data_IF_729628059064
#
_entry.id   IF_729628059064
#
_cell.length_a   1.000
_cell.length_b   1.000
_cell.length_c   1.000
_cell.angle_alpha   90.00
_cell.angle_beta   90.00
_cell.angle_gamma   90.00
#
_symmetry.space_group_name_H-M   'P 1'
#
loop_
_entity.id
_entity.type
_entity.pdbx_description
1 polymer ?
#
# COMPACT_ATOMS: atom_id res chain seq x y z
N UNK A 1 33.44 -4.91 8.21
CA UNK A 1 31.90 -5.93 7.64
C UNK A 1 30.92 -4.68 6.73
N UNK A 2 30.87 -5.42 5.24
CA UNK A 2 30.40 -4.51 4.34
C UNK A 2 29.21 -4.04 4.66
N UNK A 3 28.95 -3.15 5.03
CA UNK A 3 27.28 -2.41 4.89
C UNK A 3 26.70 -2.93 3.62
N UNK A 4 25.80 -3.92 4.18
CA UNK A 4 24.64 -4.46 3.19
C UNK A 4 23.38 -3.64 3.13
N UNK A 5 23.40 -2.14 1.83
CA UNK A 5 22.54 -1.52 1.91
C UNK A 5 21.61 -1.68 0.88
N UNK A 6 20.76 -1.49 0.42
CA UNK A 6 19.70 -2.01 -0.43
C UNK A 6 19.03 -0.74 -1.15
N UNK A 7 18.44 -0.60 -2.40
CA UNK A 7 17.73 0.19 -2.75
C UNK A 7 16.42 0.04 -2.49
N UNK A 8 15.61 1.11 -1.90
CA UNK A 8 14.33 1.11 -1.83
C UNK A 8 13.04 -0.23 -3.26
N UNK A 9 12.66 -0.83 -2.88
CA UNK A 9 11.99 -2.15 -4.14
C UNK A 9 10.94 -1.46 -4.44
N UNK A 10 10.48 -0.45 -4.34
CA UNK A 10 8.76 0.31 -4.41
C UNK A 10 9.36 1.46 -5.79
N UNK A 11 10.56 2.60 -5.32
CA UNK A 11 10.80 3.69 -6.51
C UNK A 11 11.66 3.52 -6.69
N UNK A 12 12.62 2.59 -6.25
CA UNK A 12 14.46 2.49 -6.95
C UNK A 12 15.09 3.90 -6.83
N UNK A 13 14.49 5.16 -6.04
CA UNK A 13 15.51 6.09 -5.53
C UNK A 13 15.67 6.39 -4.19
N UNK A 14 15.26 5.65 -2.92
CA UNK A 14 16.23 5.74 -1.96
C UNK A 14 16.97 4.76 -1.53
N UNK A 15 18.14 4.53 -1.05
CA UNK A 15 18.90 3.75 -0.67
C UNK A 15 18.73 3.32 1.01
N UNK A 16 18.77 2.58 1.30
CA UNK A 16 18.27 2.31 2.93
C UNK A 16 19.63 1.62 3.50
N UNK A 17 20.67 2.04 3.89
CA UNK A 17 22.26 1.58 4.75
C UNK A 17 21.86 0.15 5.45
N UNK A 18 21.12 -0.40 5.99
CA UNK A 18 20.82 -1.91 6.51
C UNK A 18 19.30 -2.20 6.68
N UNK A 19 19.10 -3.35 7.14
CA UNK A 19 17.66 -3.62 7.36
C UNK A 19 17.60 -3.11 9.00
N UNK A 20 18.07 -2.38 9.74
CA UNK A 20 18.03 -2.31 11.56
C UNK A 20 17.19 -1.13 11.26
N UNK A 21 16.16 -1.54 11.81
CA UNK A 21 15.16 -0.09 12.06
C UNK A 21 13.68 0.01 11.56
N UNK A 22 13.13 1.37 11.51
CA UNK A 22 11.90 1.42 11.44
C UNK A 22 11.61 2.74 10.37
N UNK A 23 12.87 2.94 9.63
CA UNK A 23 12.97 3.97 8.21
C UNK A 23 12.10 3.57 7.31
N UNK A 24 11.56 4.57 6.85
CA UNK A 24 10.59 5.02 5.66
C UNK A 24 11.21 5.23 4.33
N UNK A 25 10.80 4.88 3.54
CA UNK A 25 11.51 5.67 1.92
C UNK A 25 10.86 7.30 1.58
N UNK A 26 11.39 7.81 2.05
CA UNK A 26 11.01 9.50 1.96
C UNK A 26 10.21 10.04 0.78
N UNK A 27 10.11 8.93 -0.39
CA UNK A 27 9.64 9.10 -1.55
C UNK A 27 8.11 8.31 -1.66
N UNK A 28 8.25 7.40 -1.61
CA UNK A 28 6.94 6.37 -1.49
C UNK A 28 6.72 5.99 -0.37
N UNK A 29 7.15 6.16 0.67
CA UNK A 29 6.41 5.42 2.16
C UNK A 29 6.65 4.34 2.56
N UNK A 30 7.34 3.63 2.04
CA UNK A 30 7.45 1.99 2.11
C UNK A 30 8.65 1.79 3.31
N UNK A 31 7.96 1.35 4.22
CA UNK A 31 8.56 1.19 5.62
C UNK A 31 9.83 -0.14 5.07
N UNK A 32 10.87 0.27 5.89
CA UNK A 32 11.96 -1.17 5.76
C UNK A 32 11.32 -2.41 6.85
N UNK A 33 10.60 -3.51 5.48
CA UNK A 33 10.60 -5.17 6.46
C UNK A 33 11.14 -6.26 5.83
N UNK A 34 11.86 -6.69 6.16
CA UNK A 34 12.89 -7.75 5.76
C UNK A 34 11.78 -8.98 5.73
N UNK A 35 10.90 -9.57 5.85
CA UNK A 35 10.03 -10.44 5.47
C UNK A 35 9.22 -10.15 4.02
N UNK A 36 9.37 -8.48 3.86
CA UNK A 36 8.39 -8.05 2.33
C UNK A 36 9.48 -8.13 1.31
N UNK A 37 10.81 -7.83 1.79
CA UNK A 37 12.10 -7.37 0.97
C UNK A 37 12.26 -9.16 0.39
N UNK A 38 11.97 -10.01 0.63
CA UNK A 38 12.27 -11.61 0.56
C UNK A 38 11.03 -11.89 0.20
N UNK A 39 9.54 -11.96 0.00
CA UNK A 39 8.53 -11.91 0.03
C UNK A 39 7.81 -10.87 -0.29
N UNK A 40 7.98 -9.92 -1.93
CA UNK A 40 7.39 -9.42 -2.14
C UNK A 40 5.84 -9.34 -2.41
N UNK A 41 4.76 -10.37 -1.97
CA UNK A 41 3.48 -10.58 -2.02
C UNK A 41 3.07 -10.40 -0.58
N UNK A 42 3.69 -11.18 0.63
CA UNK A 42 3.98 -10.60 1.79
C UNK A 42 3.08 -9.67 2.14
N UNK A 43 1.76 -8.96 2.42
CA UNK A 43 0.89 -7.90 2.32
C UNK A 43 0.45 -7.37 4.17
N UNK A 44 0.92 -8.76 5.21
CA UNK A 44 1.53 -8.78 6.40
C UNK A 44 2.03 -7.73 7.09
N UNK A 45 1.89 -7.41 8.36
CA UNK A 45 3.50 -7.04 9.34
C UNK A 45 2.63 -5.10 9.45
N UNK A 46 3.50 -4.64 9.56
CA UNK A 46 3.62 -3.02 9.95
C UNK A 46 3.21 -2.20 8.36
N UNK A 47 3.35 -2.44 7.24
CA UNK A 47 3.10 -1.84 6.06
C UNK A 47 1.67 -2.39 5.70
N UNK A 48 0.89 -1.38 5.15
CA UNK A 48 -0.39 -1.50 5.27
C UNK A 48 -0.93 -2.46 3.81
N UNK A 49 0.48 -2.44 2.95
CA UNK A 49 0.12 -3.24 1.51
C UNK A 49 1.47 -4.19 1.43
N UNK A 50 1.33 -5.09 0.23
CA UNK A 50 2.53 -5.40 -0.18
C UNK A 50 3.42 -4.74 -1.00
N UNK A 51 4.92 -5.39 -1.10
CA UNK A 51 5.41 -4.33 -2.34
C UNK A 51 4.95 -4.39 -3.48
N UNK A 52 4.70 -5.49 -3.87
CA UNK A 52 4.38 -5.23 -5.13
C UNK A 52 3.05 -4.08 -4.96
N UNK A 53 2.29 -4.34 -4.58
CA UNK A 53 0.93 -3.27 -4.19
C UNK A 53 1.14 -1.94 -3.78
N UNK A 54 2.54 -1.68 -3.41
CA UNK A 54 3.14 -0.37 -3.11
C UNK A 54 3.87 0.08 -4.39
N UNK A 55 4.12 -1.06 -5.01
CA UNK A 55 4.57 -0.82 -6.77
C UNK A 55 3.23 -0.58 -7.56
N UNK A 56 2.22 -0.70 -7.51
CA UNK A 56 0.65 -0.20 -8.14
C UNK A 56 0.27 1.38 -7.75
N UNK A 57 0.42 1.56 -6.42
CA UNK A 57 0.27 2.59 -5.94
C UNK A 57 1.07 3.55 -6.51
N UNK A 58 2.53 3.02 -5.89
CA UNK A 58 3.48 4.51 -6.45
C UNK A 58 3.31 4.67 -7.79
N UNK A 59 2.81 3.68 -8.73
CA UNK A 59 3.04 4.17 -10.44
C UNK A 59 1.36 5.16 -10.29
N UNK A 60 0.37 4.89 -9.75
CA UNK A 60 -0.55 5.59 -10.37
C UNK A 60 -0.23 7.00 -9.48
N UNK A 61 -0.20 6.94 -8.59
CA UNK A 61 0.08 8.19 -7.46
C UNK A 61 1.19 9.00 -8.58
N UNK A 62 2.16 8.66 -9.03
CA UNK A 62 3.74 9.59 -10.01
C UNK A 62 3.22 9.77 -11.35
N UNK A 63 2.07 9.40 -11.71
CA UNK A 63 0.95 9.43 -12.87
C UNK A 63 0.64 10.91 -12.85
N UNK A 64 0.89 11.66 -13.72
CA UNK A 64 -0.12 13.27 -13.85
C UNK A 64 -1.82 13.17 -14.06
N UNK A 65 -2.02 12.42 -14.54
CA UNK A 65 -3.54 11.88 -14.97
C UNK A 65 -4.03 11.04 -13.89
N UNK A 66 -3.71 10.21 -13.43
CA UNK A 66 -4.20 9.81 -12.16
C UNK A 66 -3.87 10.11 -10.78
N UNK A 67 -3.11 10.95 -10.65
CA UNK A 67 -2.76 11.65 -9.75
C UNK A 67 -3.68 11.83 -8.34
N UNK A 68 -4.07 12.60 -8.52
CA UNK A 68 -5.86 13.47 -7.80
C UNK A 68 -6.80 12.62 -7.57
N UNK A 69 -6.68 11.21 -8.86
CA UNK A 69 -8.21 9.79 -8.28
C UNK A 69 -7.70 9.43 -7.19
N UNK A 70 -6.15 9.00 -7.44
CA UNK A 70 -5.41 7.82 -6.64
C UNK A 70 -5.34 8.09 -5.03
N UNK A 71 -4.61 9.47 -5.21
CA UNK A 71 -4.71 10.46 -3.88
C UNK A 71 -6.27 10.37 -3.00
N UNK A 72 -7.39 10.65 -3.28
CA UNK A 72 -8.40 10.54 -2.94
C UNK A 72 -8.57 8.94 -2.55
N UNK A 73 -8.66 7.64 -3.23
CA UNK A 73 -8.65 6.46 -2.75
C UNK A 73 -7.89 5.96 -1.86
N UNK A 74 -6.48 6.66 -1.79
CA UNK A 74 -5.66 6.06 -0.58
C UNK A 74 -6.26 6.77 0.75
N UNK A 75 -6.47 8.14 0.89
CA UNK A 75 -7.28 8.73 1.82
C UNK A 75 -8.30 7.48 2.62
N UNK A 76 -9.61 7.56 1.38
CA UNK A 76 -10.05 6.93 1.56
C UNK A 76 -10.00 4.92 2.30
N UNK A 77 -8.66 4.92 1.97
CA UNK A 77 -8.42 3.52 2.36
C UNK A 77 -8.16 3.64 4.05
N UNK A 78 -6.67 4.62 3.66
CA UNK A 78 -6.79 4.95 4.96
C UNK A 78 -7.93 5.63 6.63
N UNK A 79 -8.64 5.94 6.11
CA UNK A 79 -9.81 6.21 7.26
C UNK A 79 -10.51 5.24 7.21
N UNK A 80 -11.06 4.08 6.46
CA UNK A 80 -11.77 2.94 6.53
C UNK A 80 -10.70 2.30 7.67
N UNK A 81 -9.60 2.31 7.48
CA UNK A 81 -8.60 0.74 8.22
C UNK A 81 -8.53 2.12 9.66
N UNK A 82 -8.15 3.37 9.51
CA UNK A 82 -8.52 4.71 11.08
C UNK A 82 -10.12 3.86 11.91
N UNK A 83 -11.28 4.19 10.93
CA UNK A 83 -12.41 3.58 11.31
C UNK A 83 -12.43 2.46 11.96
N UNK A 84 -12.01 1.32 11.35
CA UNK A 84 -11.98 -0.48 11.92
C UNK A 84 -11.06 -0.28 13.28
N UNK A 85 -9.98 0.50 13.53
CA UNK A 85 -9.53 0.34 14.60
C UNK A 85 -9.85 1.32 15.82
N UNK A 86 -10.58 1.80 15.52
CA UNK A 86 -11.73 2.83 16.25
C UNK A 86 -12.89 2.24 16.98
N UNK A 87 -13.70 1.51 15.93
CA UNK A 87 -14.84 0.90 16.10
C UNK A 87 -14.36 -0.83 17.43
N UNK A 88 -13.32 -1.27 17.29
CA UNK A 88 -12.83 -2.52 17.90
C UNK A 88 -12.33 -1.29 19.45
N UNK A 89 -12.17 -0.29 19.59
CA UNK A 89 -11.60 0.35 20.61
C UNK A 89 -13.06 0.43 21.51
N UNK A 90 -13.35 0.78 20.37
CA UNK A 90 -14.98 1.22 21.49
C UNK A 90 -15.57 0.32 21.21
N UNK A 91 -15.81 -1.42 21.11
CA UNK A 91 -16.86 -1.68 22.13
C UNK A 91 -17.11 -1.57 23.45
N UNK A 92 -18.45 -1.74 23.51
CA UNK A 92 -18.91 -1.64 25.05
C UNK A 92 -19.00 -3.14 24.92
N UNK A 93 -19.67 -2.89 26.61
CA UNK A 93 -20.03 -4.18 27.51
C UNK A 93 -21.44 -4.75 26.86
N UNK A 94 -21.26 -6.01 26.62
CA UNK A 94 -22.38 -6.67 26.31
C UNK A 94 -23.08 -6.46 24.23
N UNK A 95 -21.81 -5.97 23.86
CA UNK A 95 -21.51 -6.15 22.29
C UNK A 95 -20.97 -7.29 21.84
N UNK A 96 -21.10 -8.29 21.06
CA UNK A 96 -20.47 -9.56 20.43
C UNK A 96 -19.04 -8.86 19.34
N UNK A 97 -18.19 -9.11 20.10
CA UNK A 97 -16.90 -8.23 19.46
C UNK A 97 -16.63 -9.59 18.18
N UNK A 98 -16.40 -9.06 16.97
CA UNK A 98 -15.97 -9.72 16.02
C UNK A 98 -14.43 -10.57 16.44
N UNK A 99 -14.57 -11.83 15.59
CA UNK A 99 -13.39 -13.00 16.20
C UNK A 99 -12.33 -12.59 15.45
N UNK A 100 -11.20 -13.05 15.91
CA UNK A 100 -9.70 -12.34 15.35
C UNK A 100 -9.85 -13.01 13.54
N UNK A 101 -10.49 -13.43 13.22
CA UNK A 101 -10.43 -14.12 11.60
C UNK A 101 -10.96 -13.16 11.14
N UNK A 102 -12.79 -12.66 11.38
CA UNK A 102 -13.81 -12.05 11.09
C UNK A 102 -12.90 -10.07 11.04
N UNK A 103 -11.97 -9.89 11.75
CA UNK A 103 -11.89 -8.64 12.21
C UNK A 103 -10.46 -8.85 11.11
N UNK A 104 -9.64 -9.62 10.74
CA UNK A 104 -8.63 -9.77 10.11
C UNK A 104 -8.91 -10.08 8.29
N UNK A 105 -10.20 -10.78 8.22
CA UNK A 105 -11.03 -10.84 6.62
C UNK A 105 -11.05 -9.25 6.64
N UNK A 106 -11.83 -8.67 7.09
CA UNK A 106 -12.73 -7.08 6.97
C UNK A 106 -11.34 -6.30 6.60
N UNK A 107 -10.21 -6.38 7.13
CA UNK A 107 -8.71 -5.83 6.91
C UNK A 107 -8.44 -5.98 5.26
N UNK A 108 -8.26 -7.15 5.39
CA UNK A 108 -8.14 -7.90 3.73
C UNK A 108 -8.87 -7.57 2.99
N UNK A 109 -10.44 -7.29 3.04
CA UNK A 109 -11.53 -7.39 2.14
C UNK A 109 -10.99 -5.68 1.68
N UNK A 110 -10.68 -4.80 2.54
CA UNK A 110 -10.42 -3.83 2.20
C UNK A 110 -8.96 -3.01 1.74
N UNK A 111 -8.29 -3.64 2.05
CA UNK A 111 -7.12 -3.93 1.11
C UNK A 111 -7.33 -4.12 -0.18
N UNK A 112 -7.88 -5.52 -0.67
CA UNK A 112 -7.98 -5.83 -2.10
C UNK A 112 -8.90 -4.66 -2.62
N UNK A 113 -10.09 -4.33 -2.49
CA UNK A 113 -10.66 -3.42 -2.94
C UNK A 113 -10.03 -1.92 -3.26
N UNK A 114 -9.29 -1.72 -2.31
CA UNK A 114 -8.25 -0.68 -2.46
C UNK A 114 -7.48 -0.70 -3.61
N UNK A 115 -6.98 -2.00 -3.74
CA UNK A 115 -5.57 -2.50 -4.90
C UNK A 115 -6.73 -2.75 -6.40
N UNK A 116 -8.01 -3.17 -6.48
CA UNK A 116 -8.69 -3.28 -7.24
C UNK A 116 -8.69 -2.14 -8.13
N UNK A 117 -8.98 -0.89 -6.99
CA UNK A 117 -9.37 0.24 -8.04
C UNK A 117 -8.70 0.98 -8.49
N UNK A 118 -6.74 0.48 -7.58
CA UNK A 118 -5.82 1.46 -8.20
C UNK A 118 -5.14 0.70 -9.89
N UNK A 119 -5.76 -0.52 -9.82
CA UNK A 119 -5.41 -1.25 -10.96
C UNK A 119 -6.41 -1.20 -12.24
N UNK A 120 -7.70 -0.62 -11.90
CA UNK A 120 -8.77 0.09 -12.86
C UNK A 120 -8.01 1.42 -13.36
N UNK A 121 -7.64 2.38 -12.10
CA UNK A 121 -6.74 3.67 -13.01
C UNK A 121 -5.46 3.11 -13.79
N UNK A 122 -4.85 2.42 -13.37
CA UNK A 122 -3.06 1.79 -13.87
C UNK A 122 -3.93 1.69 -15.47
N UNK A 123 -4.69 0.80 -15.32
CA UNK A 123 -5.57 0.47 -16.93
C UNK A 123 -5.96 1.18 -17.74
N UNK A 124 -6.54 2.46 -17.28
CA UNK A 124 -7.27 3.12 -17.95
C UNK A 124 -6.26 4.34 -18.73
N UNK A 125 -4.90 4.45 -17.67
CA UNK A 125 -3.76 5.35 -17.76
C UNK A 125 -3.14 4.42 -18.86
N UNK A 126 -2.69 3.37 -19.05
CA UNK A 126 -2.00 2.66 -20.24
C UNK A 126 -2.77 3.35 -21.62
N UNK A 127 -4.21 2.76 -21.58
CA UNK A 127 -4.77 2.80 -22.95
C UNK A 127 -5.03 4.54 -23.44
N UNK A 128 -4.94 5.33 -22.58
CA UNK A 128 -4.62 6.78 -22.83
C UNK A 128 -3.32 7.29 -23.62
N UNK A 129 -1.98 6.32 -23.69
CA UNK A 129 -1.02 6.38 -23.90
C UNK A 129 -1.08 5.57 -25.41
N UNK A 130 -1.89 4.71 -25.56
CA UNK A 130 -1.53 4.19 -27.38
C UNK A 130 -2.20 4.45 -28.11
N UNK A 131 -3.53 5.98 -27.80
CA UNK A 131 -4.19 6.34 -28.73
C UNK A 131 -3.62 7.92 -29.41
N UNK A 132 -2.37 8.03 -28.27
CA UNK A 132 -1.35 9.38 -28.69
C UNK A 132 -0.26 9.10 -29.70
N UNK A 133 0.00 8.07 -30.73
CA UNK A 133 1.05 7.65 -31.67
C UNK A 133 0.09 6.84 -32.77
N UNK A 134 -1.10 7.55 -33.00
CA UNK A 134 -1.55 6.66 -34.40
C UNK A 134 -1.85 8.01 -35.39
N UNK A 135 -1.30 8.59 -35.41
CA UNK A 135 -2.03 9.87 -36.14
C UNK A 135 -0.74 10.23 -37.29
#
# INVERSE_FOLDING_TARGET
MKEIGFECPICGKYYFRDFEGLEECPVCNWAINIVQYDNHDFSEGSNTLSVNEYRIEYAVLSNKSTRKEAEKLKEEFRRKRISMHKEFRELKSGQIAPSCEEMHQQFVDVRLLYIEKLNQLLMISTKSKDVTYAL
#
